data_IF_717662734982
#
_entry.id   IF_717662734982
#
_cell.length_a   1.000
_cell.length_b   1.000
_cell.length_c   1.000
_cell.angle_alpha   90.00
_cell.angle_beta   90.00
_cell.angle_gamma   90.00
#
_symmetry.space_group_name_H-M   'P 1'
#
loop_
_entity.id
_entity.type
_entity.pdbx_description
1 polymer ?
#
# COMPACT_ATOMS: atom_id res chain seq x y z
N UNK A 1 11.54 -12.12 5.81
CA UNK A 1 11.17 -10.65 4.83
C UNK A 1 10.47 -9.35 6.08
N UNK A 2 10.69 -7.92 5.35
CA UNK A 2 10.40 -6.93 6.42
C UNK A 2 9.70 -6.30 5.58
N UNK A 3 8.10 -5.97 5.32
CA UNK A 3 7.60 -5.47 3.63
C UNK A 3 7.05 -3.89 4.87
N UNK A 4 7.45 -3.16 3.96
CA UNK A 4 6.00 -1.65 4.54
C UNK A 4 5.50 -1.81 3.13
N UNK A 5 4.17 -1.10 3.08
CA UNK A 5 3.06 -1.01 2.35
C UNK A 5 2.54 0.34 2.64
N UNK A 6 2.53 0.89 1.81
CA UNK A 6 1.68 2.04 1.68
C UNK A 6 0.53 2.61 0.19
N UNK A 7 -0.28 3.39 0.20
CA UNK A 7 -0.97 2.90 -0.86
C UNK A 7 -1.65 5.37 -1.03
N UNK A 8 -1.68 5.43 -2.19
CA UNK A 8 -2.78 6.87 -2.22
C UNK A 8 -1.93 8.05 -1.82
N UNK A 9 -0.65 8.49 -2.16
CA UNK A 9 0.38 9.50 -1.95
C UNK A 9 -0.17 10.46 -2.82
N UNK A 10 -0.96 10.49 -3.72
CA UNK A 10 -1.33 11.94 -4.71
C UNK A 10 -0.64 12.93 -4.82
N UNK A 11 0.16 12.76 -5.01
CA UNK A 11 1.36 13.79 -5.40
C UNK A 11 1.59 14.33 -3.99
N UNK A 12 1.29 14.51 -2.88
CA UNK A 12 1.61 14.94 -1.80
C UNK A 12 3.68 15.01 -1.56
N UNK A 13 4.26 15.30 -1.56
CA UNK A 13 5.54 15.93 -1.00
C UNK A 13 5.66 15.46 0.82
N UNK A 14 4.92 16.53 1.14
CA UNK A 14 4.64 16.78 2.45
C UNK A 14 4.36 15.12 3.21
N UNK A 15 3.16 14.55 2.90
CA UNK A 15 3.02 12.97 3.03
C UNK A 15 4.02 12.01 2.51
N UNK A 16 5.06 12.19 1.77
CA UNK A 16 5.97 11.50 1.00
C UNK A 16 6.94 11.21 1.76
N UNK A 17 7.41 12.56 2.63
CA UNK A 17 8.41 12.67 3.40
C UNK A 17 8.23 12.16 4.72
N UNK A 18 6.98 12.36 5.25
CA UNK A 18 6.93 11.29 6.51
C UNK A 18 6.71 10.21 5.92
N UNK A 19 6.23 9.25 4.87
CA UNK A 19 6.36 7.95 4.52
C UNK A 19 7.62 7.48 4.45
N UNK A 20 9.07 8.06 3.98
CA UNK A 20 10.19 8.08 3.44
C UNK A 20 10.72 7.99 4.83
N UNK A 21 10.50 9.48 6.28
CA UNK A 21 11.22 8.89 7.06
C UNK A 21 10.39 8.04 8.31
N UNK A 22 9.34 7.49 8.05
CA UNK A 22 8.96 6.46 8.50
C UNK A 22 9.23 4.97 7.44
N UNK A 23 10.21 4.95 6.71
CA UNK A 23 10.77 3.94 6.18
C UNK A 23 12.38 3.89 6.49
N UNK A 24 13.13 4.91 7.06
CA UNK A 24 13.92 4.99 7.71
C UNK A 24 13.64 4.50 9.19
N UNK A 25 12.88 4.66 10.03
CA UNK A 25 12.99 4.19 11.37
C UNK A 25 12.21 2.63 11.75
N UNK A 26 11.72 2.45 10.55
CA UNK A 26 10.96 0.63 10.32
C UNK A 26 11.99 -0.14 9.65
N UNK A 27 13.22 0.70 8.65
CA UNK A 27 14.04 -0.31 8.13
C UNK A 27 13.53 -1.28 7.42
N UNK A 28 12.92 -0.96 6.35
CA UNK A 28 11.67 -2.37 5.36
C UNK A 28 12.88 -2.77 4.22
N UNK A 29 12.64 -4.11 4.33
CA UNK A 29 13.64 -4.44 3.43
C UNK A 29 13.05 -4.24 1.53
N UNK A 30 11.66 -3.82 1.62
CA UNK A 30 10.72 -3.20 0.63
C UNK A 30 9.65 -2.54 1.01
N UNK A 31 9.40 -1.33 0.40
CA UNK A 31 8.58 -0.71 0.14
C UNK A 31 7.61 -0.47 -0.94
N UNK A 32 6.61 -1.76 -1.16
CA UNK A 32 5.18 -1.44 -1.66
C UNK A 32 4.09 -0.36 -1.46
N UNK A 33 4.21 0.00 -2.74
CA UNK A 33 3.28 1.51 -3.14
C UNK A 33 2.18 0.41 -3.30
N UNK A 34 0.61 1.03 -3.11
CA UNK A 34 -0.56 0.20 -4.02
C UNK A 34 -0.92 1.42 -5.27
N UNK A 35 -0.08 2.22 -5.21
CA UNK A 35 -0.92 3.36 -6.71
C UNK A 35 -0.90 4.30 -6.17
N UNK A 36 -1.67 4.96 -7.16
CA UNK A 36 -1.94 6.77 -7.08
C UNK A 36 -1.10 7.43 -6.29
N UNK A 37 0.03 7.72 -7.53
CA UNK A 37 1.51 8.45 -6.79
C UNK A 37 1.59 9.33 -6.97
N UNK A 38 1.48 10.02 -8.36
CA UNK A 38 1.99 11.25 -8.87
C UNK A 38 0.28 12.59 -8.75
N UNK A 39 -0.43 11.71 -9.35
CA UNK A 39 -1.84 12.75 -9.85
C UNK A 39 -2.87 12.60 -8.55
N UNK A 40 -3.47 13.62 -8.06
CA UNK A 40 -4.53 14.01 -6.91
C UNK A 40 -5.74 13.22 -7.89
N UNK A 41 -5.98 12.91 -8.68
CA UNK A 41 -7.41 12.57 -9.55
C UNK A 41 -8.35 13.84 -9.19
N UNK A 42 -9.47 13.57 -10.31
CA UNK A 42 -10.06 15.01 -10.46
C UNK A 42 -11.48 15.30 -9.46
N UNK A 43 -11.66 13.96 -8.49
CA UNK A 43 -12.49 14.10 -7.47
C UNK A 43 -12.56 14.20 -6.01
N UNK A 44 -10.79 14.12 -5.64
CA UNK A 44 -10.30 14.94 -4.71
C UNK A 44 -9.57 15.91 -4.72
N UNK A 45 -9.55 16.89 -3.27
CA UNK A 45 -9.22 18.09 -3.55
C UNK A 45 -7.52 18.02 -3.69
N UNK A 46 -6.53 18.97 -3.18
CA UNK A 46 -5.16 18.74 -3.77
C UNK A 46 -4.89 18.20 -2.33
N UNK A 47 -4.22 17.01 -2.29
CA UNK A 47 -3.45 17.00 -0.53
C UNK A 47 -2.15 18.25 -0.26
N UNK A 48 -2.45 18.18 1.09
CA UNK A 48 -1.47 18.83 1.33
C UNK A 48 0.38 18.80 1.17
N UNK A 49 0.67 20.19 0.40
CA UNK A 49 1.79 19.83 0.06
C UNK A 49 1.86 18.98 -1.43
N UNK A 50 1.01 19.62 -2.59
CA UNK A 50 0.81 18.66 -3.45
C UNK A 50 1.63 19.46 -4.70
N UNK A 51 3.31 18.69 -4.47
CA UNK A 51 4.24 18.68 -5.58
C UNK A 51 4.58 17.63 -6.76
N UNK A 52 4.24 17.10 -6.83
CA UNK A 52 4.32 15.84 -7.61
C UNK A 52 5.89 15.53 -8.21
N UNK A 53 6.36 16.54 -8.51
CA UNK A 53 8.57 16.66 -9.40
C UNK A 53 9.36 16.50 -7.80
N UNK A 54 8.60 16.44 -6.49
CA UNK A 54 9.31 16.84 -5.81
C UNK A 54 9.08 15.04 -5.27
N UNK A 55 8.22 14.91 -5.24
CA UNK A 55 7.84 13.22 -5.11
C UNK A 55 8.83 12.23 -5.56
N UNK A 56 8.91 12.72 -7.23
CA UNK A 56 9.26 11.90 -8.22
C UNK A 56 10.85 12.10 -7.99
N UNK A 57 11.30 13.26 -7.36
CA UNK A 57 12.92 13.29 -6.90
C UNK A 57 13.42 12.38 -5.29
N UNK A 58 11.90 12.11 -4.62
CA UNK A 58 12.62 11.48 -3.46
C UNK A 58 12.42 10.00 -3.64
N UNK A 59 11.48 9.90 -4.61
CA UNK A 59 10.95 8.12 -5.06
C UNK A 59 11.96 7.65 -5.73
N UNK A 60 12.53 7.92 -7.13
CA UNK A 60 14.06 7.76 -7.92
C UNK A 60 14.77 7.09 -7.11
N UNK A 61 15.71 7.93 -6.21
CA UNK A 61 16.89 7.31 -5.86
C UNK A 61 16.40 5.99 -5.18
N UNK A 62 15.26 5.65 -4.48
CA UNK A 62 14.96 4.34 -3.81
C UNK A 62 14.37 3.64 -4.37
N UNK A 63 14.41 3.38 -6.05
CA UNK A 63 13.73 2.29 -7.18
C UNK A 63 14.08 0.88 -6.61
N UNK A 64 15.44 0.87 -5.96
CA UNK A 64 15.54 -0.36 -6.11
C UNK A 64 15.03 -0.99 -4.92
N UNK A 65 14.53 0.02 -3.78
CA UNK A 65 13.84 -0.85 -2.80
C UNK A 65 12.28 -0.35 -2.88
N UNK A 66 11.82 0.05 -4.23
CA UNK A 66 10.83 0.23 -4.65
C UNK A 66 10.21 -1.06 -5.13
N UNK A 67 8.58 -1.13 -4.62
CA UNK A 67 7.43 -2.56 -5.73
C UNK A 67 6.30 -1.48 -5.74
N UNK A 68 5.57 -1.54 -6.90
CA UNK A 68 4.79 -0.88 -6.89
C UNK A 68 3.08 -1.59 -7.99
N UNK A 69 2.15 -1.21 -7.76
CA UNK A 69 0.76 -1.96 -8.55
C UNK A 69 0.32 -0.48 -8.93
N UNK A 70 0.12 -0.66 -10.46
CA UNK A 70 -0.98 0.51 -10.92
C UNK A 70 -2.22 0.87 -10.34
N UNK A 71 -2.10 2.19 -9.63
CA UNK A 71 -3.06 2.77 -9.43
C UNK A 71 -4.06 3.60 -10.29
N UNK A 72 -5.25 3.92 -10.29
CA UNK A 72 -6.51 4.11 -11.16
C UNK A 72 -6.00 5.63 -11.78
N UNK A 73 -5.30 6.35 -11.06
CA UNK A 73 -4.35 7.80 -11.05
C UNK A 73 -2.98 7.81 -11.61
N UNK A 74 -2.52 6.46 -11.97
CA UNK A 74 -1.24 6.38 -12.37
C UNK A 74 -1.25 5.89 -14.20
N UNK A 75 -0.42 6.69 -14.72
CA UNK A 75 -0.67 6.87 -16.23
C UNK A 75 0.84 6.63 -16.83
N UNK A 76 0.78 5.68 -18.12
CA UNK A 76 2.53 5.83 -18.64
C UNK A 76 3.46 6.99 -18.83
N UNK A 77 2.71 8.07 -18.67
CA UNK A 77 3.41 8.99 -18.31
C UNK A 77 3.98 9.58 -17.30
N UNK A 78 3.46 9.34 -16.25
CA UNK A 78 3.80 9.19 -14.56
C UNK A 78 5.04 7.88 -15.36
N UNK A 79 4.57 6.84 -15.71
CA UNK A 79 6.15 5.63 -15.90
C UNK A 79 7.26 6.84 -16.49
N UNK A 80 7.03 7.71 -17.62
CA UNK A 80 7.91 8.01 -17.95
C UNK A 80 9.23 8.83 -17.29
N UNK A 81 8.47 9.06 -15.97
CA UNK A 81 9.23 10.12 -14.88
C UNK A 81 9.78 9.31 -13.49
N UNK A 82 9.25 8.03 -13.56
CA UNK A 82 9.27 6.94 -12.39
C UNK A 82 10.52 6.09 -12.54
N UNK A 83 11.50 5.58 -12.04
CA UNK A 83 12.46 4.80 -12.30
C UNK A 83 12.28 3.66 -12.03
N UNK A 84 11.29 3.45 -11.35
CA UNK A 84 10.46 2.15 -11.21
C UNK A 84 9.32 1.70 -11.74
N UNK A 85 9.05 0.38 -12.18
CA UNK A 85 7.98 -0.27 -12.45
C UNK A 85 6.83 0.23 -11.79
N UNK A 86 5.88 1.01 -12.45
CA UNK A 86 4.29 1.62 -11.71
C UNK A 86 3.27 1.10 -12.40
N UNK A 87 3.12 0.30 -13.71
CA UNK A 87 1.77 0.07 -14.31
C UNK A 87 1.32 -1.68 -14.04
N UNK A 88 1.75 -2.60 -12.70
CA UNK A 88 1.50 -3.76 -12.82
C UNK A 88 0.71 -3.87 -12.40
N UNK A 89 -0.38 -4.28 -13.05
CA UNK A 89 -2.14 -4.66 -12.35
C UNK A 89 -2.31 -4.99 -10.82
N UNK A 90 -1.39 -6.17 -10.71
CA UNK A 90 -0.74 -6.82 -9.36
C UNK A 90 0.31 -6.73 -9.07
N UNK A 91 0.24 -7.44 -7.94
CA UNK A 91 1.42 -8.57 -7.19
C UNK A 91 1.29 -9.63 -6.47
N UNK A 92 1.99 -10.74 -6.74
CA UNK A 92 1.59 -11.14 -5.89
C UNK A 92 2.96 -11.61 -5.03
N UNK A 93 2.64 -11.93 -3.45
CA UNK A 93 3.25 -11.90 -2.59
C UNK A 93 2.97 -13.01 -1.80
N UNK A 94 3.89 -13.59 -0.43
CA UNK A 94 3.57 -14.62 0.32
C UNK A 94 3.41 -14.06 1.94
N UNK A 95 2.17 -14.12 2.53
CA UNK A 95 2.63 -14.25 4.09
C UNK A 95 2.74 -15.28 5.00
N UNK A 96 3.35 -15.81 5.15
CA UNK A 96 3.64 -16.85 5.90
C UNK A 96 3.08 -18.09 4.74
N UNK A 97 2.42 -19.07 4.69
CA UNK A 97 1.63 -20.44 3.19
C UNK A 97 0.77 -19.42 2.76
N UNK A 98 0.04 -18.19 3.06
CA UNK A 98 -0.72 -17.36 2.72
C UNK A 98 -0.12 -16.59 1.17
N UNK A 99 -0.79 -16.98 0.16
CA UNK A 99 -0.96 -16.02 -1.47
C UNK A 99 -1.68 -14.66 -0.34
N UNK A 100 -0.61 -13.77 -1.26
CA UNK A 100 -1.12 -12.12 -1.20
C UNK A 100 -0.97 -11.47 -2.52
N UNK A 101 -2.43 -11.25 -3.19
CA UNK A 101 -2.94 -10.69 -4.04
C UNK A 101 -2.68 -9.43 -3.94
N UNK A 102 -1.65 -8.43 -4.04
CA UNK A 102 -1.88 -6.92 -4.17
C UNK A 102 -2.28 -6.55 -5.67
N UNK A 103 -3.05 -5.49 -5.28
CA UNK A 103 -3.75 -4.26 -6.44
C UNK A 103 -4.04 -3.25 -5.94
N UNK A 104 -4.38 -2.67 -6.71
CA UNK A 104 -4.81 -1.07 -6.51
C UNK A 104 -6.56 -1.43 -5.63
N UNK A 105 -7.11 -1.78 -6.00
CA UNK A 105 -8.88 -1.67 -5.76
C UNK A 105 -9.72 -1.32 -7.20
N UNK A 106 -9.15 -0.54 -7.55
CA UNK A 106 -10.32 -0.21 -8.51
C UNK A 106 -10.64 -1.11 -9.79
N UNK A 107 -9.86 -2.25 -9.91
CA UNK A 107 -10.36 -3.44 -10.53
C UNK A 107 -10.87 -4.34 -10.12
N UNK A 108 -9.93 -5.30 -9.20
CA UNK A 108 -10.18 -6.39 -7.95
C UNK A 108 -10.31 -5.84 -6.84
N UNK A 109 -11.32 -5.83 -6.26
CA UNK A 109 -11.55 -5.73 -5.05
C UNK A 109 -12.71 -7.09 -4.27
N UNK A 110 -13.28 -6.37 -2.99
CA UNK A 110 -14.06 -7.26 -2.32
C UNK A 110 -15.51 -7.50 -3.17
N UNK A 111 -15.85 -6.62 -4.43
CA UNK A 111 -17.13 -6.60 -4.62
C UNK A 111 -16.71 -7.22 -6.24
N UNK A 112 -15.30 -7.55 -6.80
CA UNK A 112 -14.97 -7.84 -8.02
C UNK A 112 -13.76 -9.07 -7.59
N UNK A 113 -13.62 -9.88 -7.18
CA UNK A 113 -12.85 -10.77 -6.56
C UNK A 113 -11.81 -11.18 -7.72
N UNK A 114 -10.33 -11.04 -7.49
CA UNK A 114 -9.28 -11.94 -8.20
C UNK A 114 -9.33 -13.70 -8.25
N UNK A 115 -8.74 -14.38 -8.88
CA UNK A 115 -8.98 -15.96 -8.63
C UNK A 115 -8.20 -16.13 -7.10
N UNK A 116 -8.94 -16.22 -5.88
CA UNK A 116 -8.26 -16.04 -4.85
C UNK A 116 -8.63 -17.68 -4.57
N UNK A 117 -7.57 -18.51 -3.76
CA UNK A 117 -7.80 -19.77 -2.92
C UNK A 117 -8.28 -19.53 -1.95
N UNK A 118 -8.33 -20.40 -1.29
CA UNK A 118 -9.49 -20.17 -0.05
C UNK A 118 -7.82 -20.21 1.44
N UNK A 119 -8.42 -18.91 2.02
CA UNK A 119 -7.35 -18.75 2.79
C UNK A 119 -6.85 -17.43 2.53
N UNK A 120 -6.35 -17.16 1.02
CA UNK A 120 -5.61 -16.11 0.38
C UNK A 120 -5.75 -14.75 0.96
N UNK A 121 -5.11 -13.59 0.33
CA UNK A 121 -5.32 -12.42 1.15
C UNK A 121 -5.34 -11.36 -0.10
N UNK A 122 -6.38 -10.64 -0.27
CA UNK A 122 -6.75 -9.23 -0.85
C UNK A 122 -6.21 -8.22 -0.21
N UNK A 123 -5.14 -7.81 -0.89
CA UNK A 123 -4.46 -6.56 -0.12
C UNK A 123 -5.01 -5.03 -1.19
N UNK A 124 -5.43 -4.28 -1.09
CA UNK A 124 -5.50 -3.09 -1.96
C UNK A 124 -5.28 -1.98 -1.30
N UNK A 125 -5.36 -0.35 -1.75
CA UNK A 125 -5.73 0.58 -1.08
C UNK A 125 -7.21 1.18 -1.82
N UNK A 126 -7.06 2.31 -2.20
CA UNK A 126 -8.04 3.01 -3.35
C UNK A 126 -9.31 3.75 -2.34
N UNK A 127 -9.69 3.34 -1.69
CA UNK A 127 -11.02 3.31 -0.67
C UNK A 127 -10.18 4.56 0.19
N UNK A 128 -9.04 4.78 0.25
CA UNK A 128 -8.43 5.55 1.20
C UNK A 128 -8.95 5.02 2.75
N UNK A 129 -9.19 3.98 3.46
CA UNK A 129 -10.21 3.52 4.38
C UNK A 129 -9.32 2.21 4.87
N UNK A 130 -8.63 2.26 6.54
CA UNK A 130 -8.02 0.85 6.63
C UNK A 130 -8.87 0.09 6.73
N UNK A 131 -8.33 -0.85 6.51
CA UNK A 131 -9.14 -2.42 6.54
C UNK A 131 -8.53 -4.01 6.89
N UNK A 132 -8.96 -4.86 7.83
CA UNK A 132 -8.91 -5.77 8.47
C UNK A 132 -10.06 -6.86 8.19
N UNK A 133 -10.50 -7.29 6.94
CA UNK A 133 -11.74 -7.87 7.00
C UNK A 133 -11.73 -8.98 7.01
N UNK A 134 -12.65 -10.04 7.44
CA UNK A 134 -12.45 -11.43 6.87
C UNK A 134 -13.80 -11.45 5.90
N UNK A 135 -13.45 -12.26 4.71
CA UNK A 135 -14.61 -13.03 3.74
C UNK A 135 -14.67 -13.89 3.12
N UNK A 136 -15.72 -14.71 2.23
CA UNK A 136 -15.14 -15.90 1.39
C UNK A 136 -15.22 -16.62 2.97
N UNK A 137 -14.24 -17.75 2.31
CA UNK A 137 -13.86 -18.68 2.98
C UNK A 137 -12.62 -18.91 3.70
N UNK A 138 -12.67 -18.10 4.64
CA UNK A 138 -11.18 -17.82 5.57
C UNK A 138 -10.40 -16.80 4.95
N UNK A 139 -10.98 -15.88 3.71
CA UNK A 139 -9.95 -15.08 3.03
C UNK A 139 -9.94 -13.29 3.65
N UNK A 140 -9.23 -12.98 3.55
CA UNK A 140 -9.00 -11.48 4.25
C UNK A 140 -8.97 -10.30 3.14
N UNK A 141 -9.33 -9.56 3.47
CA UNK A 141 -9.35 -8.04 2.79
C UNK A 141 -8.58 -7.20 3.92
N UNK A 142 -7.15 -6.67 3.07
CA UNK A 142 -6.44 -5.65 3.92
C UNK A 142 -6.27 -4.63 3.17
N UNK A 143 -6.48 -3.12 3.82
CA UNK A 143 -6.23 -2.11 3.16
C UNK A 143 -5.11 -1.04 4.39
N UNK A 144 -4.26 -0.63 3.70
CA UNK A 144 -3.42 0.69 4.71
C UNK A 144 -3.90 1.83 4.87
N UNK A 145 -4.65 1.97 4.19
CA UNK A 145 -5.67 3.77 4.40
C UNK A 145 -4.53 4.57 3.09
N UNK A 146 -5.00 5.82 3.42
CA UNK A 146 -4.01 6.45 2.75
C UNK A 146 -3.13 7.20 3.25
N UNK A 147 -1.95 7.08 2.84
CA UNK A 147 -0.72 7.97 3.36
C UNK A 147 -1.08 9.33 3.22
N UNK A 148 -1.43 10.10 2.32
CA UNK A 148 -1.80 11.50 1.94
C UNK A 148 -3.02 12.26 1.87
N UNK A 149 -4.38 10.78 1.79
CA UNK A 149 -5.70 11.94 2.06
C UNK A 149 -6.70 10.49 2.55
N UNK A 150 -6.49 9.97 3.71
CA UNK A 150 -7.50 9.18 4.61
C UNK A 150 -9.13 9.64 4.40
N UNK A 151 -9.61 9.00 4.65
CA UNK A 151 -11.28 9.31 4.74
C UNK A 151 -11.80 8.75 5.77
N UNK A 152 -12.98 8.54 6.31
CA UNK A 152 -14.07 8.46 7.26
C UNK A 152 -12.87 8.67 8.55
N UNK A 153 -12.62 9.80 9.02
CA UNK A 153 -11.52 10.29 9.91
C UNK A 153 -10.32 9.18 10.25
N UNK A 154 -10.02 8.50 9.65
CA UNK A 154 -8.95 7.54 9.39
C UNK A 154 -7.35 8.51 9.54
N UNK A 155 -6.49 7.41 10.59
CA UNK A 155 -5.00 8.49 10.13
C UNK A 155 -4.64 8.42 8.68
N UNK A 156 -3.34 9.20 8.83
CA UNK A 156 -2.69 8.63 7.63
C UNK A 156 -1.46 7.93 8.00
N UNK A 157 -1.80 6.49 7.07
CA UNK A 157 -1.21 5.32 7.78
C UNK A 157 -0.58 4.83 6.62
N UNK A 158 0.05 3.23 6.85
CA UNK A 158 0.77 2.26 6.20
C UNK A 158 0.94 1.34 7.05
N UNK A 159 0.94 0.32 6.61
CA UNK A 159 0.97 -1.06 7.02
C UNK A 159 2.97 -1.66 7.30
N UNK A 160 3.25 -2.57 8.38
CA UNK A 160 4.11 -3.21 8.15
C UNK A 160 3.40 -4.95 7.93
N UNK A 161 4.39 -5.45 7.03
CA UNK A 161 4.12 -6.96 7.10
C UNK A 161 5.55 -7.71 7.37
N UNK A 162 5.61 -8.37 8.60
CA UNK A 162 6.78 -9.29 9.23
C UNK A 162 6.42 -10.76 9.06
N UNK A 163 7.03 -11.70 9.54
CA UNK A 163 7.17 -12.71 10.45
C UNK A 163 5.87 -12.93 11.20
N UNK A 164 5.98 -11.97 12.06
CA UNK A 164 4.61 -12.06 13.28
C UNK A 164 3.35 -11.55 12.48
N UNK A 165 3.04 -11.43 11.71
CA UNK A 165 1.94 -10.52 10.57
C UNK A 165 2.09 -9.34 10.47
N UNK A 166 0.95 -8.67 10.04
CA UNK A 166 0.32 -7.49 9.64
C UNK A 166 0.22 -6.44 10.91
N UNK A 167 0.90 -5.05 10.68
CA UNK A 167 0.65 -4.42 11.90
C UNK A 167 0.03 -2.81 10.73
N UNK A 168 -0.92 -2.06 11.27
CA UNK A 168 -1.10 -0.84 10.83
C UNK A 168 -0.74 0.19 11.80
N UNK A 169 -0.30 1.44 11.21
CA UNK A 169 0.65 2.51 11.82
C UNK A 169 -0.04 3.69 11.21
N UNK A 170 -0.04 4.82 11.83
CA UNK A 170 0.03 6.08 11.70
C UNK A 170 1.95 6.39 11.06
N UNK A 171 1.46 7.97 10.65
CA UNK A 171 3.03 7.86 9.52
C UNK A 171 4.07 8.22 11.03
N UNK A 172 3.33 8.67 12.54
CA UNK A 172 4.40 8.71 13.49
C UNK A 172 4.97 7.53 14.33
N UNK A 173 4.21 6.33 13.92
CA UNK A 173 4.90 5.21 14.17
C UNK A 173 3.84 4.25 15.29
N UNK A 174 2.53 4.75 15.86
CA UNK A 174 2.05 4.35 16.54
C UNK A 174 1.23 2.99 15.76
N UNK A 175 1.09 2.23 16.40
CA UNK A 175 0.54 0.65 15.44
C UNK A 175 -1.08 0.95 16.52
N UNK A 176 -1.98 1.33 15.60
CA UNK A 176 -3.58 1.62 16.13
C UNK A 176 -4.13 0.02 15.75
N UNK A 177 -3.71 -1.06 15.01
CA UNK A 177 -4.30 -2.40 14.88
C UNK A 177 -3.16 -3.38 14.52
N UNK A 178 -3.22 -4.45 14.93
CA UNK A 178 -2.60 -5.78 14.55
C UNK A 178 -2.97 -7.19 14.15
N UNK A 179 -2.87 -7.70 13.54
CA UNK A 179 -3.29 -9.06 12.45
C UNK A 179 -1.92 -10.33 12.56
N UNK A 180 -2.30 -11.09 13.36
CA UNK A 180 -1.11 -12.08 13.61
C UNK A 180 -1.00 -12.93 12.51
N UNK A 181 -0.19 -13.54 11.94
CA UNK A 181 -0.49 -14.77 11.02
C UNK A 181 -0.16 -15.71 11.78
N UNK A 182 -1.15 -17.04 11.50
CA UNK A 182 -1.23 -17.94 12.02
C UNK A 182 0.16 -19.07 11.63
N UNK A 183 0.57 -19.27 12.47
CA UNK A 183 1.66 -20.31 12.49
C UNK A 183 1.64 -21.83 12.68
N UNK A 184 0.17 -21.59 12.14
CA UNK A 184 -0.29 -23.15 12.29
C UNK A 184 0.56 -24.36 11.08
N UNK A 185 1.50 -24.80 12.02
CA UNK A 185 2.25 -25.82 11.23
C UNK A 185 3.88 -25.47 10.37
N UNK A 186 4.40 -26.02 11.61
CA UNK A 186 5.72 -26.11 11.85
C UNK A 186 5.67 -27.28 12.02
N UNK A 187 5.19 -28.57 11.75
CA UNK A 187 4.79 -30.16 12.05
C UNK A 187 5.50 -31.11 10.68
#
# INVERSE_FOLDING_TARGET
>A
MKLMIASDLHGSAFYCRQLLAAMEREQPDKLLLLGDILYHGPRNDLPEGYAPKEVIAMLNPLRERLLCVRGNCDTEVDQMVLDFPILADYALLYAGSRAVFATHGHHYNTACLPPLAKGDILLHGHTHVPAWQEFGSGNLYLNPGSAAIPKENSAHSYMMLTDSGFAWKDLEGSIYHTLALDCSNCG
#
